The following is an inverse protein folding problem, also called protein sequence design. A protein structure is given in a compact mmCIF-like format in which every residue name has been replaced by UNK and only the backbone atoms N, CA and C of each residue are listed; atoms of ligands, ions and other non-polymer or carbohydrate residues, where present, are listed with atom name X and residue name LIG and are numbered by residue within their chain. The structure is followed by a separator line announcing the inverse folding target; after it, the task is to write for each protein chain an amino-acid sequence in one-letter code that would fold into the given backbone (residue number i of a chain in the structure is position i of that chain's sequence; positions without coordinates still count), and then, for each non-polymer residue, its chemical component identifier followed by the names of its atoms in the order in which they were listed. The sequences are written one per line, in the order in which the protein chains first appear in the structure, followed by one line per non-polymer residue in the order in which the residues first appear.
data_IF_217679268634
#
_entry.id   IF_217679268634
#
_cell.length_a   1.000
_cell.length_b   1.000
_cell.length_c   1.000
_cell.angle_alpha   90.00
_cell.angle_beta   90.00
_cell.angle_gamma   90.00
#
_symmetry.space_group_name_H-M   'P 1'
#
loop_
_entity.id
_entity.type
_entity.pdbx_description
1 polymer ?
#
# COMPACT_ATOMS: atom_id res chain seq x y z
N UNK A 1 -12.79 -25.62 -21.10
CA UNK A 1 -11.00 -24.49 -20.82
C UNK A 1 -11.47 -23.38 -20.98
N UNK A 2 -11.82 -22.25 -20.43
CA UNK A 2 -12.57 -21.54 -20.84
C UNK A 2 -11.33 -20.09 -20.57
N UNK A 3 -10.90 -19.38 -22.13
CA UNK A 3 -10.21 -18.37 -22.57
C UNK A 3 -10.42 -17.29 -21.06
N UNK A 4 -8.87 -16.91 -20.93
CA UNK A 4 -7.91 -16.37 -19.80
C UNK A 4 -7.80 -14.93 -20.51
N UNK A 5 -8.13 -14.50 -21.31
CA UNK A 5 -7.80 -13.69 -22.36
C UNK A 5 -8.51 -12.30 -21.93
N UNK A 6 -9.80 -11.73 -21.76
CA UNK A 6 -10.77 -11.09 -21.32
C UNK A 6 -10.06 -10.19 -20.14
N UNK A 7 -8.84 -10.43 -19.31
CA UNK A 7 -8.46 -9.39 -18.36
C UNK A 7 -7.42 -8.20 -18.72
N UNK A 8 -7.54 -7.06 -19.31
CA UNK A 8 -6.42 -6.38 -20.07
C UNK A 8 -5.93 -6.26 -18.94
N UNK A 9 -4.31 -5.98 -19.49
CA UNK A 9 -2.65 -5.70 -18.56
C UNK A 9 -3.07 -4.88 -17.71
N UNK A 10 -2.63 -5.38 -16.57
CA UNK A 10 -2.48 -5.12 -15.20
C UNK A 10 -1.41 -4.15 -14.87
N UNK A 11 -1.26 -3.01 -14.78
CA UNK A 11 -0.27 -2.12 -14.24
C UNK A 11 -0.20 -1.48 -12.96
N UNK A 12 1.11 -1.78 -12.25
CA UNK A 12 0.93 -0.99 -11.23
C UNK A 12 0.82 0.54 -10.91
N UNK A 13 -0.42 0.74 -10.01
CA UNK A 13 -1.13 1.98 -9.60
C UNK A 13 -0.47 2.41 -7.99
N UNK A 14 0.09 3.45 -7.76
CA UNK A 14 0.17 4.07 -6.46
C UNK A 14 -1.01 5.08 -6.06
N UNK A 15 -1.52 4.60 -4.82
CA UNK A 15 -2.36 5.83 -3.94
C UNK A 15 -1.68 6.46 -3.49
N UNK A 16 -1.25 7.94 -4.18
CA UNK A 16 -0.73 8.85 -3.63
C UNK A 16 -1.41 9.63 -2.05
N UNK A 17 -0.93 8.85 -0.75
CA UNK A 17 -1.30 10.06 0.47
C UNK A 17 -0.55 9.03 1.66
N UNK A 18 0.70 9.66 1.65
CA UNK A 18 1.40 9.83 3.11
C UNK A 18 0.42 10.54 4.36
N UNK A 19 -0.92 11.00 4.02
CA UNK A 19 -2.20 11.29 5.01
C UNK A 19 -1.81 10.53 6.18
N UNK A 20 -1.06 11.08 7.45
CA UNK A 20 -1.68 10.44 8.74
C UNK A 20 -3.19 10.75 9.29
N UNK A 21 -4.03 10.93 8.38
CA UNK A 21 -5.34 10.96 8.33
C UNK A 21 -6.05 9.32 8.35
N UNK A 22 -6.10 9.34 9.30
CA UNK A 22 -6.89 7.64 9.70
C UNK A 22 -7.69 7.47 8.76
N UNK A 23 -9.08 8.77 8.51
CA UNK A 23 -10.62 8.42 7.84
C UNK A 23 -9.89 8.15 6.04
N UNK A 24 -8.51 9.23 5.76
CA UNK A 24 -8.40 9.31 4.62
C UNK A 24 -7.55 7.81 4.35
N UNK A 25 -7.05 6.62 4.82
CA UNK A 25 -6.08 5.70 4.74
C UNK A 25 -7.00 4.55 4.66
N UNK A 26 -8.67 4.41 5.53
CA UNK A 26 -9.47 3.77 5.58
C UNK A 26 -10.13 3.93 4.31
N UNK A 27 -10.64 4.99 3.90
CA UNK A 27 -11.51 5.18 2.63
C UNK A 27 -10.32 4.91 1.53
N UNK A 28 -9.39 5.01 1.63
CA UNK A 28 -8.21 4.69 0.18
C UNK A 28 -8.33 3.00 0.03
N UNK A 29 -8.09 1.90 1.46
CA UNK A 29 -8.05 0.55 1.35
C UNK A 29 -9.67 0.33 0.93
N UNK A 30 -10.35 0.63 1.62
CA UNK A 30 -11.62 -0.04 0.93
C UNK A 30 -11.92 0.35 -0.47
N UNK A 31 -11.43 1.57 -1.00
CA UNK A 31 -11.82 1.80 -2.49
C UNK A 31 -10.87 0.53 -3.03
N UNK A 32 -9.52 0.26 -2.57
CA UNK A 32 -9.07 -0.74 -3.65
C UNK A 32 -9.32 -2.23 -3.27
N UNK A 33 -10.00 -2.30 -2.15
CA UNK A 33 -10.74 -3.37 -2.16
C UNK A 33 -11.95 -3.82 -2.71
N UNK A 34 -12.89 -2.62 -3.00
CA UNK A 34 -13.92 -2.91 -3.83
C UNK A 34 -13.42 -2.93 -5.23
N UNK A 35 -12.50 -1.99 -5.68
CA UNK A 35 -12.56 -1.94 -7.21
C UNK A 35 -12.13 -3.74 -7.06
N UNK A 36 -11.30 -4.17 -6.16
CA UNK A 36 -10.70 -5.46 -6.80
C UNK A 36 -11.69 -7.11 -6.03
N UNK A 37 -12.37 -6.30 -5.41
CA UNK A 37 -13.80 -7.23 -5.10
C UNK A 37 -13.57 -8.75 -5.98
N UNK A 38 -14.04 -8.16 -7.08
CA UNK A 38 -14.65 -9.44 -8.01
C UNK A 38 -13.34 -10.19 -8.43
N UNK A 39 -12.30 -10.27 -8.66
CA UNK A 39 -10.71 -10.48 -8.56
C UNK A 39 -10.00 -10.94 -7.59
N UNK A 40 -10.52 -10.69 -6.25
CA UNK A 40 -9.33 -10.76 -5.71
C UNK A 40 -10.23 -12.67 -4.90
N UNK A 41 -9.09 -13.08 -4.67
CA UNK A 41 -9.30 -14.60 -4.14
C UNK A 41 -8.70 -14.82 -2.55
N UNK A 42 -7.50 -14.15 -2.30
CA UNK A 42 -7.34 -14.34 -0.46
C UNK A 42 -6.58 -12.71 -0.43
N UNK A 43 -6.64 -12.92 1.02
CA UNK A 43 -5.37 -11.95 1.57
C UNK A 43 -4.62 -12.70 2.40
N UNK A 44 -3.49 -11.86 2.40
CA UNK A 44 -2.81 -12.00 3.83
C UNK A 44 -2.41 -11.00 4.79
N UNK A 45 -2.95 -10.89 5.83
CA UNK A 45 -2.45 -9.26 6.57
C UNK A 45 -1.66 -10.36 7.98
N UNK A 46 -0.76 -9.02 8.63
CA UNK A 46 -0.27 -8.65 9.27
C UNK A 46 -1.41 -8.11 10.57
N UNK A 47 -1.20 -9.08 11.68
CA UNK A 47 -2.03 -8.61 12.58
C UNK A 47 -1.60 -7.54 13.81
N UNK A 48 -0.53 -6.98 12.94
CA UNK A 48 0.04 -6.13 13.76
C UNK A 48 -0.19 -4.34 13.70
N UNK A 49 -0.13 -3.49 14.28
CA UNK A 49 -0.48 -2.03 13.90
C UNK A 49 0.62 -1.15 14.81
N UNK A 50 1.28 -0.49 14.20
CA UNK A 50 2.00 1.05 14.25
C UNK A 50 1.07 2.02 15.42
N UNK A 51 0.04 1.87 14.98
CA UNK A 51 -0.86 2.96 15.66
C UNK A 51 -2.05 2.41 16.61
N UNK A 52 -1.65 1.12 17.00
CA UNK A 52 -2.03 0.12 17.70
C UNK A 52 -3.18 1.64 19.36
N UNK A 53 -2.59 2.51 19.70
CA UNK A 53 -2.94 3.22 20.66
C UNK A 53 -4.05 3.72 20.33
N UNK A 54 -4.24 4.21 19.12
CA UNK A 54 -5.42 5.24 18.43
C UNK A 54 -6.52 3.91 17.96
N UNK A 55 -6.42 2.79 18.38
CA UNK A 55 -7.29 2.18 17.11
C UNK A 55 -8.49 1.96 18.03
N UNK A 56 -9.77 1.92 17.36
CA UNK A 56 -10.93 2.11 17.97
C UNK A 56 -11.55 0.85 17.98
N UNK A 57 -12.13 0.62 19.87
CA UNK A 57 -12.82 -1.17 20.14
C UNK A 57 -12.92 -1.64 18.91
N UNK A 58 -14.17 -1.63 17.75
CA UNK A 58 -14.78 -2.07 16.73
C UNK A 58 -13.52 -2.72 16.08
N UNK A 59 -12.43 -2.07 15.95
CA UNK A 59 -10.89 -1.83 15.51
C UNK A 59 -10.31 -3.67 16.09
N UNK A 60 -10.21 -3.32 17.28
CA UNK A 60 -9.09 -4.11 18.11
C UNK A 60 -10.24 -5.24 17.98
N UNK A 61 -11.37 -5.18 17.72
CA UNK A 61 -12.07 -6.62 17.68
C UNK A 61 -12.28 -7.55 16.56
N UNK A 62 -11.90 -6.41 15.18
CA UNK A 62 -11.35 -7.29 13.96
C UNK A 62 -10.12 -7.97 14.36
N UNK A 63 -9.78 -6.92 14.72
CA UNK A 63 -7.59 -7.42 14.96
C UNK A 63 -7.67 -8.93 15.41
N UNK A 64 -8.71 -8.99 16.83
CA UNK A 64 -8.84 -10.43 17.78
C UNK A 64 -9.74 -11.28 16.94
N UNK A 65 -10.28 -10.98 16.07
CA UNK A 65 -11.00 -12.03 15.10
C UNK A 65 -10.04 -12.53 14.20
N UNK A 66 -9.01 -11.94 13.70
CA UNK A 66 -8.15 -12.32 12.83
C UNK A 66 -6.89 -13.15 13.63
N UNK A 67 -6.82 -12.47 14.74
CA UNK A 67 -5.65 -13.29 15.08
C UNK A 67 -6.05 -14.93 15.81
N UNK A 68 -7.67 -14.52 16.13
CA UNK A 68 -8.00 -16.18 16.60
C UNK A 68 -8.19 -16.79 15.31
N UNK A 69 -8.30 -16.32 13.75
CA UNK A 69 -8.44 -17.48 12.91
C UNK A 69 -7.10 -17.93 12.31
N UNK A 70 -5.88 -17.27 12.32
CA UNK A 70 -4.64 -16.80 12.42
C UNK A 70 -3.80 -18.58 12.93
N UNK A 71 -4.26 -19.40 14.12
CA UNK A 71 -3.79 -20.14 14.96
C UNK A 71 -3.63 -21.79 14.24
N UNK A 72 -4.65 -21.50 13.43
CA UNK A 72 -4.58 -23.33 12.44
C UNK A 72 -3.58 -23.26 11.18
N UNK A 73 -2.15 -22.93 11.68
CA UNK A 73 -1.17 -23.71 10.71
C UNK A 73 -0.20 -23.11 9.82
N UNK A 74 0.19 -22.29 10.27
CA UNK A 74 1.54 -21.90 10.10
C UNK A 74 3.06 -21.66 10.51
N UNK A 75 4.36 -21.87 9.80
CA UNK A 75 5.98 -22.29 9.77
C UNK A 75 6.27 -21.15 10.28
N UNK A 76 5.83 -19.74 10.18
CA UNK A 76 6.45 -18.36 10.37
C UNK A 76 6.74 -18.58 12.07
N UNK A 77 8.11 -17.83 12.74
CA UNK A 77 8.25 -17.25 14.21
C UNK A 77 6.94 -16.73 14.19
N UNK A 78 5.98 -16.00 13.54
CA UNK A 78 5.51 -14.97 14.08
C UNK A 78 3.69 -15.34 13.99
N UNK A 79 3.30 -15.83 15.48
CA UNK A 79 2.30 -16.65 14.62
C UNK A 79 0.43 -15.43 14.28
N UNK A 80 0.87 -14.49 14.39
CA UNK A 80 0.04 -13.22 13.73
C UNK A 80 0.47 -12.25 12.66
N UNK A 81 1.95 -12.48 11.68
CA UNK A 81 2.03 -12.26 10.50
C UNK A 81 2.10 -13.01 9.19
N UNK A 82 1.29 -12.03 8.32
CA UNK A 82 0.76 -12.84 6.78
C UNK A 82 -0.82 -13.87 7.72
N UNK A 83 -1.55 -13.73 7.83
CA UNK A 83 -2.43 -14.12 8.30
C UNK A 83 -3.16 -14.59 7.20
N UNK A 84 -3.76 -15.58 6.78
CA UNK A 84 -4.23 -16.07 5.10
C UNK A 84 -5.76 -16.05 5.59
N UNK A 85 -6.72 -15.08 4.80
CA UNK A 85 -7.83 -15.22 4.66
C UNK A 85 -8.64 -15.27 3.41
N UNK A 86 -9.45 -16.31 2.90
CA UNK A 86 -9.79 -16.83 2.06
C UNK A 86 -11.61 -15.90 1.71
N UNK A 87 -11.29 -15.38 0.79
CA UNK A 87 -12.65 -14.70 0.29
C UNK A 87 -13.67 -14.79 0.60
N UNK A 88 -13.85 -16.79 0.36
CA UNK A 88 -15.08 -17.06 0.51
C UNK A 88 -15.64 -17.28 1.70
N UNK A 89 -14.56 -16.98 2.48
CA UNK A 89 -15.04 -16.84 4.42
C UNK A 89 -15.41 -15.04 4.44
N UNK A 90 -16.59 -15.04 3.96
CA UNK A 90 -17.11 -13.80 4.06
C UNK A 90 -17.36 -13.37 5.32
N UNK A 91 -16.92 -13.86 6.48
CA UNK A 91 -17.44 -13.28 8.03
C UNK A 91 -15.71 -12.81 7.89
N UNK A 92 -14.49 -13.87 7.75
CA UNK A 92 -13.14 -13.42 8.24
C UNK A 92 -12.90 -12.13 6.78
N UNK A 93 -13.36 -12.29 5.74
CA UNK A 93 -13.16 -11.25 4.98
C UNK A 93 -13.73 -9.88 5.72
N UNK A 94 -14.55 -9.72 5.89
CA UNK A 94 -15.51 -8.62 6.58
C UNK A 94 -14.22 -7.91 7.60
N UNK A 95 -13.52 -9.14 8.26
CA UNK A 95 -12.93 -8.01 9.63
C UNK A 95 -11.33 -7.85 8.44
N UNK A 96 -11.19 -8.46 7.86
CA UNK A 96 -9.92 -7.99 6.40
C UNK A 96 -10.60 -6.27 6.53
N UNK A 97 -11.43 -6.50 5.58
CA UNK A 97 -11.89 -4.94 5.38
C UNK A 97 -12.31 -3.98 6.49
N UNK A 98 -12.45 -4.25 7.60
CA UNK A 98 -12.22 -3.23 8.62
C UNK A 98 -11.00 -2.94 9.08
N UNK A 99 -10.35 -3.84 9.38
CA UNK A 99 -9.15 -3.94 9.94
C UNK A 99 -7.80 -3.42 9.38
N UNK A 100 -7.94 -3.36 7.82
CA UNK A 100 -7.00 -3.38 6.32
C UNK A 100 -5.92 -2.27 6.86
N UNK A 101 -7.06 -1.05 7.06
CA UNK A 101 -6.48 0.50 6.91
C UNK A 101 -5.13 0.67 8.42
N UNK A 102 -5.50 -0.66 8.94
CA UNK A 102 -4.52 -0.73 10.72
C UNK A 102 -3.83 -1.44 10.60
N UNK A 103 -3.81 -2.66 9.56
CA UNK A 103 -2.47 -3.41 9.58
C UNK A 103 -1.20 -2.92 8.93
N UNK A 104 -0.28 -3.44 9.52
CA UNK A 104 1.19 -2.80 9.08
C UNK A 104 1.37 -3.09 7.81
N UNK A 105 0.69 -4.21 7.08
CA UNK A 105 0.72 -5.15 5.99
C UNK A 105 -0.63 -5.91 5.56
N UNK A 106 -0.74 -5.31 4.31
CA UNK A 106 -2.13 -6.21 3.57
C UNK A 106 -1.87 -6.77 2.52
N UNK A 107 -1.54 -8.08 1.86
CA UNK A 107 -1.47 -8.61 0.38
C UNK A 107 -2.95 -9.13 0.00
N UNK A 108 -3.66 -8.38 -0.79
CA UNK A 108 -4.58 -9.10 -1.58
C UNK A 108 -4.21 -9.78 -2.63
N UNK A 109 -4.60 -10.88 -3.01
CA UNK A 109 -4.33 -12.13 -4.14
C UNK A 109 -4.94 -12.21 -4.96
N UNK A 110 -4.97 -12.69 -6.30
CA UNK A 110 -5.72 -12.84 -7.60
C UNK A 110 -5.81 -14.28 -7.09
N UNK A 111 -5.88 -14.92 -8.84
CA UNK A 111 -5.01 -16.65 -8.56
C UNK A 111 -3.83 -17.03 -8.65
N UNK A 112 -3.09 -16.49 -9.20
CA UNK A 112 -1.71 -15.72 -9.81
C UNK A 112 -1.06 -14.72 -8.82
N UNK A 113 0.45 -15.12 -8.34
CA UNK A 113 1.06 -14.18 -7.88
C UNK A 113 1.70 -12.98 -9.04
N UNK A 114 2.10 -11.96 -8.81
CA UNK A 114 2.22 -11.23 -7.68
C UNK A 114 1.03 -10.87 -7.21
N UNK A 115 1.12 -10.52 -5.53
CA UNK A 115 -0.19 -9.23 -4.66
C UNK A 115 -0.93 -8.54 -5.98
N UNK A 116 -2.59 -8.96 -5.84
CA UNK A 116 -3.00 -7.61 -6.72
C UNK A 116 -2.35 -6.52 -6.05
N UNK A 117 -2.82 -6.29 -4.69
CA UNK A 117 -2.69 -4.67 -3.99
C UNK A 117 -1.94 -5.30 -3.13
N UNK A 118 -1.22 -3.93 -2.13
CA UNK A 118 -0.10 -4.10 -0.96
C UNK A 118 -0.80 -3.13 -0.86
N UNK A 119 -1.04 -3.19 0.70
CA UNK A 119 -1.49 -1.98 1.91
C UNK A 119 0.03 -1.74 3.15
N UNK A 120 0.79 -0.91 2.67
CA UNK A 120 1.80 -0.96 3.87
C UNK A 120 1.48 0.24 5.01
N UNK A 121 2.06 -0.21 6.21
CA UNK A 121 2.14 1.25 7.25
C UNK A 121 0.68 1.85 7.39
N UNK A 122 -0.16 0.73 7.56
CA UNK A 122 -1.63 1.41 7.94
C UNK A 122 -2.24 2.28 6.35
N UNK A 123 -2.19 1.54 5.32
CA UNK A 123 -2.74 2.19 4.44
C UNK A 123 -1.93 3.35 4.01
N UNK A 124 -1.12 4.00 4.63
CA UNK A 124 0.00 5.14 4.38
C UNK A 124 0.52 4.74 2.80
N UNK A 125 1.10 3.62 2.71
CA UNK A 125 1.44 3.05 1.18
C UNK A 125 0.27 2.89 0.16
N UNK A 126 -0.11 2.86 -0.22
CA UNK A 126 -0.55 1.54 -1.32
C UNK A 126 -0.35 1.41 -2.86
N UNK A 127 0.11 0.41 -3.23
CA UNK A 127 -0.05 0.10 -4.61
C UNK A 127 -0.64 -1.00 -4.94
N UNK A 128 -1.31 -0.62 -6.29
CA UNK A 128 -2.27 -2.18 -6.58
C UNK A 128 -2.08 -2.38 -8.38
N UNK A 129 -1.90 -3.51 -8.45
CA UNK A 129 -2.27 -4.04 -10.27
C UNK A 129 -3.46 -3.86 -11.04
N UNK A 130 -3.83 -3.13 -11.50
CA UNK A 130 -5.43 -2.42 -11.89
C UNK A 130 -4.86 -2.92 -13.24
N UNK A 131 -5.98 -3.14 -13.93
CA UNK A 131 -6.56 -3.16 -15.46
C UNK A 131 -6.83 -1.52 -15.63
N UNK A 132 -6.73 -0.93 -17.12
CA UNK A 132 -7.27 0.58 -17.09
C UNK A 132 -8.64 0.94 -16.53
N UNK A 133 -9.37 0.08 -16.65
CA UNK A 133 -11.14 0.16 -15.92
C UNK A 133 -11.30 0.09 -14.97
N UNK A 134 -10.26 -0.71 -14.08
CA UNK A 134 -9.64 -0.86 -12.89
C UNK A 134 -9.20 0.74 -11.70
N UNK A 135 -8.42 1.13 -12.69
CA UNK A 135 -7.47 2.01 -12.08
C UNK A 135 -8.26 3.38 -12.45
N UNK A 136 -9.24 3.51 -13.62
CA UNK A 136 -10.46 4.56 -13.66
C UNK A 136 -11.46 4.40 -12.78
N UNK A 137 -11.37 3.31 -12.19
CA UNK A 137 -13.05 3.28 -11.39
C UNK A 137 -11.90 3.44 -9.67
N UNK A 138 -10.99 2.77 -9.44
CA UNK A 138 -10.75 3.29 -8.62
C UNK A 138 -9.95 5.29 -7.92
N UNK A 139 -9.95 6.02 -9.53
CA UNK A 139 -9.16 7.62 -9.91
C UNK A 139 -10.98 8.07 -8.91
N UNK A 140 -12.25 7.28 -9.89
CA UNK A 140 -13.14 8.46 -9.63
C UNK A 140 -13.87 8.37 -8.19
N UNK A 141 -13.72 6.99 -7.60
CA UNK A 141 -13.86 6.83 -5.85
C UNK A 141 -13.09 7.49 -5.38
N UNK A 142 -11.92 7.84 -5.62
CA UNK A 142 -10.59 8.57 -4.60
C UNK A 142 -10.85 10.22 -5.12
N UNK A 143 -11.77 10.25 -5.80
CA UNK A 143 -11.54 11.94 -6.33
C UNK A 143 -11.76 12.75 -5.32
N UNK A 144 -10.97 13.92 -4.93
CA UNK A 144 -10.59 14.62 -3.90
C UNK A 144 -10.30 14.59 -2.66
N UNK A 145 -9.48 12.87 -3.01
CA UNK A 145 -9.09 12.17 -1.31
C UNK A 145 -7.87 11.91 -1.54
N UNK A 146 -7.24 11.48 -2.52
CA UNK A 146 -6.10 10.95 -2.94
C UNK A 146 -6.01 10.51 -3.98
N UNK A 147 -4.51 11.08 -5.12
CA UNK A 147 -4.33 11.13 -6.70
C UNK A 147 -3.91 9.26 -6.58
N UNK A 148 -4.73 8.92 -7.73
CA UNK A 148 -3.86 7.41 -8.15
C UNK A 148 -3.53 7.88 -9.37
N UNK A 149 -1.94 7.10 -9.41
CA UNK A 149 -0.97 7.19 -10.59
C UNK A 149 -0.44 6.23 -10.87
N UNK A 150 -0.02 5.99 -12.15
CA UNK A 150 1.32 4.33 -12.24
C UNK A 150 2.40 4.76 -11.46
N UNK A 151 2.85 3.45 -11.03
CA UNK A 151 3.84 3.97 -10.45
C UNK A 151 5.58 4.46 -10.83
N UNK A 152 5.36 4.05 -12.42
CA UNK A 152 6.56 4.46 -13.07
C UNK A 152 6.59 5.68 -13.12
N UNK A 153 5.75 6.41 -13.33
CA UNK A 153 5.51 7.73 -13.42
C UNK A 153 6.09 8.52 -12.05
N UNK A 154 5.60 8.28 -11.14
CA UNK A 154 6.25 8.56 -9.51
C UNK A 154 7.75 8.08 -9.59
N UNK A 155 8.04 6.94 -10.04
CA UNK A 155 9.63 6.76 -10.16
C UNK A 155 10.62 7.08 -10.85
N UNK A 156 10.08 7.71 -11.80
CA UNK A 156 10.94 8.68 -12.73
C UNK A 156 10.74 10.02 -12.53
N UNK A 157 9.93 10.92 -11.66
CA UNK A 157 9.92 11.73 -11.21
C UNK A 157 11.09 12.35 -9.94
N UNK A 158 10.63 10.98 -8.66
CA UNK A 158 11.41 10.94 -7.90
C UNK A 158 13.05 10.47 -8.59
N UNK A 159 13.52 9.88 -9.49
CA UNK A 159 14.73 9.61 -9.84
C UNK A 159 15.16 11.08 -10.81
N UNK A 160 14.65 12.12 -11.35
CA UNK A 160 14.76 13.75 -11.86
C UNK A 160 15.01 14.16 -10.79
N UNK A 161 14.22 14.11 -9.58
CA UNK A 161 14.34 14.92 -8.31
C UNK A 161 16.17 14.50 -7.81
N UNK A 162 16.35 13.31 -7.63
CA UNK A 162 17.33 12.90 -6.82
C UNK A 162 18.53 13.61 -7.70
N UNK A 163 18.12 13.47 -8.79
CA UNK A 163 19.99 13.87 -10.02
C UNK A 163 19.72 15.10 -9.68
N UNK A 164 18.82 16.13 -9.53
CA UNK A 164 19.17 17.59 -9.26
C UNK A 164 19.39 17.98 -8.05
N UNK A 165 18.70 17.19 -6.98
CA UNK A 165 19.54 17.47 -5.34
C UNK A 165 21.10 16.68 -5.59
N UNK A 166 21.14 15.81 -6.20
CA UNK A 166 22.95 15.46 -6.11
C UNK A 166 23.47 16.61 -7.02
N UNK A 167 22.79 16.92 -7.83
CA UNK A 167 23.75 18.17 -8.35
C UNK A 167 23.90 19.30 -8.06
N UNK A 168 23.01 19.97 -7.12
CA UNK A 168 23.21 21.27 -6.30
C UNK A 168 24.01 20.71 -4.91
N UNK A 169 23.95 19.58 -3.85
CA UNK A 169 24.80 19.04 -3.21
C UNK A 169 26.13 19.55 -4.15
N UNK A 170 26.23 18.77 -5.12
CA UNK A 170 28.04 19.19 -5.63
C UNK A 170 28.59 20.52 -5.88
N UNK A 171 27.57 21.41 -6.39
CA UNK A 171 27.71 22.88 -6.59
C UNK A 171 27.75 23.61 -4.66
N UNK A 172 27.37 23.09 -3.80
CA UNK A 172 27.38 23.85 -2.83
C UNK A 172 28.75 23.22 -2.28
N UNK A 173 29.32 21.93 -2.78
CA UNK A 173 30.75 21.54 -1.97
C UNK A 173 31.39 22.77 -2.63
N UNK A 174 31.44 22.47 -4.44
CA UNK A 174 32.58 23.22 -5.06
C UNK A 174 32.44 24.93 -4.35
N UNK A 175 31.37 25.25 -4.18
CA UNK A 175 31.20 26.70 -3.84
C UNK A 175 31.65 26.95 -2.79
N UNK A 176 31.97 26.24 -1.08
CA UNK A 176 32.25 25.96 -0.18
C UNK A 176 33.75 25.48 0.00
N UNK A 177 34.16 25.02 -1.36
CA UNK A 177 35.67 24.86 -1.30
C UNK A 177 36.47 25.70 -1.59
N UNK A 178 35.86 27.05 -3.01
CA UNK A 178 36.30 27.83 -3.21
C UNK A 178 36.45 28.86 -2.51
N UNK A 179 35.32 29.52 -1.73
CA UNK A 179 34.79 30.26 -0.68
C UNK A 179 35.99 30.08 0.63
N UNK A 180 36.46 28.63 0.90
CA UNK A 180 37.83 28.38 1.72
C UNK A 180 39.28 28.87 1.26
N UNK A 181 39.63 28.52 -0.15
CA UNK A 181 40.59 29.04 -0.89
C UNK A 181 40.81 30.46 -0.87
N UNK A 182 39.43 31.58 -1.29
CA UNK A 182 39.76 32.92 -1.18
C UNK A 182 40.18 33.41 -0.03
N UNK A 183 39.77 32.72 1.18
CA UNK A 183 39.80 33.18 3.08
C UNK A 183 41.74 32.99 3.00
N UNK A 184 41.96 31.96 2.62
CA UNK A 184 43.62 31.80 2.72
C UNK A 184 44.54 32.31 2.17
N UNK A 185 44.21 33.47 1.11
CA UNK A 185 45.09 34.11 0.28
C UNK A 185 45.10 35.91 0.45
N UNK A 186 43.86 35.90 2.02
CA UNK A 186 44.19 37.53 2.54
C UNK A 186 44.50 36.79 3.93
#
# INVERSE_FOLDING_TARGET
MGSSDALGERVEYAVEGGSTDRVVAARACRAVMDVLDGVSVRAEVDCFSDVAADMPAEIRDAEAGLRGSGRTGFLHSDPWMAVPVDRSDEAAWDLVRRYASWSINVDLYGTEPPPLATFHDCGHSIVARLTAEEAADLTRRLKGIAPVRPLSEIHEERAVERERARGARTAERRARWRARFQRSRT
#
